data_IF_300376326553
#
_entry.id   IF_300376326553
#
_cell.length_a   1.000
_cell.length_b   1.000
_cell.length_c   1.000
_cell.angle_alpha   90.00
_cell.angle_beta   90.00
_cell.angle_gamma   90.00
#
_symmetry.space_group_name_H-M   'P 1'
#
loop_
_entity.id
_entity.type
_entity.pdbx_description
1 polymer ?
#
# COMPACT_ATOMS: atom_id res chain seq x y z
N UNK A 1 -18.04 -5.32 -21.03
CA UNK A 1 -17.42 -4.14 -22.67
C UNK A 1 -16.17 -4.49 -23.82
N UNK A 2 -16.47 -5.17 -24.35
CA UNK A 2 -15.56 -5.56 -25.19
C UNK A 2 -14.43 -4.50 -25.85
N UNK A 3 -13.52 -4.01 -25.74
CA UNK A 3 -12.70 -2.90 -26.30
C UNK A 3 -11.87 -3.44 -27.40
N UNK A 4 -11.93 -4.80 -28.01
CA UNK A 4 -11.00 -5.10 -28.73
C UNK A 4 -10.88 -5.32 -30.68
N UNK A 5 -12.02 -4.42 -30.65
CA UNK A 5 -12.80 -5.06 -32.06
C UNK A 5 -11.61 -3.99 -32.79
N UNK A 6 -11.62 -2.26 -32.71
CA UNK A 6 -10.84 -1.37 -33.90
C UNK A 6 -10.06 -1.02 -33.23
N UNK A 7 -8.54 -1.61 -32.75
CA UNK A 7 -7.35 -0.79 -32.37
C UNK A 7 -6.83 0.31 -33.87
N UNK A 8 -6.86 1.46 -33.89
CA UNK A 8 -6.62 2.17 -34.71
C UNK A 8 -4.81 1.99 -34.41
N UNK A 9 -4.37 1.32 -33.99
CA UNK A 9 -2.91 1.30 -33.73
C UNK A 9 -2.12 2.40 -34.05
N UNK A 10 -2.21 3.58 -34.84
CA UNK A 10 -1.60 4.80 -35.38
C UNK A 10 -2.05 5.79 -34.46
N UNK A 11 -2.83 5.90 -33.17
CA UNK A 11 -3.22 7.07 -32.66
C UNK A 11 -2.92 7.13 -30.92
N UNK A 12 -2.62 5.29 -30.56
CA UNK A 12 -1.76 5.37 -29.94
C UNK A 12 -1.28 6.19 -28.76
N UNK A 13 -0.13 7.04 -29.48
CA UNK A 13 0.52 7.91 -28.57
C UNK A 13 -0.34 9.29 -28.83
N UNK A 14 -1.16 9.82 -29.13
CA UNK A 14 -1.43 10.84 -28.85
C UNK A 14 -2.38 10.91 -27.45
N UNK A 15 -1.70 11.99 -26.46
CA UNK A 15 -1.75 11.81 -25.11
C UNK A 15 -2.03 13.62 -24.72
N UNK A 16 -2.65 13.62 -23.43
CA UNK A 16 -2.50 14.64 -22.56
C UNK A 16 -1.41 14.72 -22.26
N UNK A 17 0.13 15.72 -22.48
CA UNK A 17 1.43 15.34 -21.75
C UNK A 17 0.82 15.67 -20.14
N UNK A 18 0.25 16.05 -19.51
CA UNK A 18 0.05 16.30 -17.81
C UNK A 18 -0.69 15.14 -17.24
N UNK A 19 -1.33 14.69 -17.59
CA UNK A 19 -2.59 13.40 -16.72
C UNK A 19 -2.61 12.17 -18.04
N UNK A 20 -2.03 12.18 -18.85
CA UNK A 20 -1.54 11.52 -19.97
C UNK A 20 -2.82 10.16 -20.43
N UNK A 21 -3.78 11.06 -19.97
CA UNK A 21 -4.92 10.74 -21.02
C UNK A 21 -4.97 10.54 -22.24
N UNK A 22 -5.60 8.96 -22.91
CA UNK A 22 -5.47 9.10 -24.29
C UNK A 22 -6.09 9.51 -25.25
N UNK A 23 -6.20 9.98 -26.12
CA UNK A 23 -7.06 11.49 -27.33
C UNK A 23 -7.33 9.56 -27.96
N UNK A 24 -7.12 8.44 -28.54
CA UNK A 24 -7.89 7.26 -29.01
C UNK A 24 -9.45 7.19 -28.24
N UNK A 25 -9.36 7.25 -27.08
CA UNK A 25 -10.62 6.97 -26.02
C UNK A 25 -11.87 8.11 -26.02
N UNK A 26 -11.27 9.17 -26.88
CA UNK A 26 -12.62 10.42 -27.36
C UNK A 26 -13.12 10.75 -26.08
N UNK A 27 -12.63 10.82 -24.78
CA UNK A 27 -12.90 10.91 -23.47
C UNK A 27 -13.38 12.46 -23.13
N UNK A 28 -12.24 13.10 -23.91
CA UNK A 28 -12.04 14.59 -23.31
C UNK A 28 -11.58 15.14 -25.08
N UNK A 29 -12.20 16.57 -24.99
CA UNK A 29 -10.85 17.26 -26.09
C UNK A 29 -9.77 17.55 -25.98
N UNK A 30 -9.13 17.22 -27.02
CA UNK A 30 -7.57 18.02 -26.83
C UNK A 30 -7.22 19.36 -27.61
N UNK A 31 -5.78 19.85 -27.25
CA UNK A 31 -5.36 20.93 -27.51
C UNK A 31 -4.18 20.80 -27.96
N UNK A 32 -3.53 21.65 -28.54
CA UNK A 32 -2.38 21.06 -29.30
C UNK A 32 -1.64 23.28 -28.95
N UNK A 33 -0.95 23.26 -28.69
CA UNK A 33 -0.40 24.40 -27.53
C UNK A 33 0.58 25.15 -28.83
N UNK A 34 0.31 25.94 -29.23
CA UNK A 34 0.98 26.63 -30.33
C UNK A 34 2.29 27.43 -29.79
N UNK A 35 3.34 27.00 -30.21
CA UNK A 35 4.45 27.66 -29.58
C UNK A 35 5.66 26.52 -29.34
N UNK A 36 5.10 25.78 -28.33
CA UNK A 36 5.56 24.53 -27.67
C UNK A 36 5.79 22.97 -28.01
N UNK A 37 4.08 23.03 -28.74
CA UNK A 37 3.68 21.51 -29.64
C UNK A 37 3.48 20.19 -28.26
N UNK A 38 3.35 20.91 -27.43
CA UNK A 38 2.58 19.91 -26.26
C UNK A 38 0.92 20.21 -26.53
N UNK A 39 0.75 18.66 -25.83
CA UNK A 39 -0.74 18.26 -26.30
C UNK A 39 -1.19 18.21 -25.07
N UNK A 40 -2.44 18.98 -24.49
CA UNK A 40 -2.77 18.79 -22.89
C UNK A 40 -4.58 18.77 -23.57
N UNK A 41 -5.00 18.50 -22.50
CA UNK A 41 -6.72 18.12 -22.69
C UNK A 41 -7.47 19.19 -22.07
N UNK A 42 -8.82 19.47 -22.73
CA UNK A 42 -9.34 20.49 -21.47
C UNK A 42 -9.57 20.29 -19.77
N UNK A 43 -9.49 19.75 -19.46
CA UNK A 43 -9.45 19.75 -17.70
C UNK A 43 -8.13 20.29 -17.37
N UNK A 44 -6.99 19.80 -18.14
CA UNK A 44 -5.84 19.99 -17.62
C UNK A 44 -5.61 21.46 -18.22
N UNK A 45 -5.71 22.12 -19.12
CA UNK A 45 -6.10 23.47 -19.54
C UNK A 45 -6.37 24.46 -19.05
N UNK A 46 -7.62 24.12 -18.53
CA UNK A 46 -8.48 25.15 -17.92
C UNK A 46 -7.81 25.03 -16.77
N UNK A 47 -7.62 24.45 -15.66
CA UNK A 47 -6.61 24.35 -14.39
C UNK A 47 -5.01 25.25 -14.50
N UNK A 48 -5.09 25.68 -15.62
CA UNK A 48 -4.00 26.20 -15.92
C UNK A 48 -4.30 27.67 -16.26
N UNK A 49 -5.77 28.19 -16.82
CA UNK A 49 -5.71 29.51 -17.21
C UNK A 49 -5.09 30.39 -16.26
N UNK A 50 -4.84 31.27 -17.05
CA UNK A 50 -4.61 32.79 -15.95
C UNK A 50 -5.58 33.47 -16.02
N UNK A 51 -5.77 33.73 -14.52
CA UNK A 51 -6.79 34.32 -14.11
C UNK A 51 -7.02 36.19 -14.55
N UNK A 52 -6.07 36.42 -15.16
CA UNK A 52 -6.10 37.78 -15.56
C UNK A 52 -6.11 37.69 -17.33
N UNK A 53 -6.65 36.85 -17.80
CA UNK A 53 -6.06 36.63 -19.44
C UNK A 53 -8.08 37.34 -19.79
N UNK A 54 -8.09 38.45 -20.29
CA UNK A 54 -9.86 39.25 -20.48
C UNK A 54 -8.49 39.32 -22.19
N UNK A 55 -7.85 38.95 -22.81
CA UNK A 55 -7.12 38.47 -24.33
C UNK A 55 -7.58 37.34 -24.96
N UNK A 56 -7.36 37.72 -26.34
CA UNK A 56 -7.15 36.05 -26.77
C UNK A 56 -6.51 34.66 -25.99
N UNK A 57 -7.23 33.67 -25.77
CA UNK A 57 -6.89 32.87 -24.80
C UNK A 57 -5.35 31.92 -25.30
N UNK A 58 -4.54 33.12 -24.32
CA UNK A 58 -3.34 32.53 -23.66
C UNK A 58 -2.89 31.70 -22.70
N UNK A 59 -2.66 30.57 -22.74
CA UNK A 59 -2.47 29.31 -21.87
C UNK A 59 -0.91 29.13 -21.48
N UNK A 60 -0.71 28.41 -20.16
CA UNK A 60 0.22 28.18 -19.94
C UNK A 60 0.99 26.98 -19.63
N UNK A 61 1.87 26.37 -20.60
CA UNK A 61 2.09 25.32 -20.74
C UNK A 61 2.74 24.52 -19.48
N UNK A 62 2.01 23.56 -18.66
CA UNK A 62 2.26 22.87 -17.57
C UNK A 62 3.77 21.85 -17.83
N UNK A 63 3.87 21.97 -18.75
CA UNK A 63 5.15 21.24 -19.49
C UNK A 63 6.38 22.13 -19.27
N UNK A 64 5.74 22.83 -19.82
CA UNK A 64 7.48 23.50 -19.99
C UNK A 64 7.17 24.93 -19.71
N UNK A 65 6.00 25.58 -19.20
CA UNK A 65 5.68 26.95 -18.73
C UNK A 65 5.70 27.91 -19.67
N UNK A 66 5.87 27.80 -20.90
CA UNK A 66 5.91 28.65 -22.00
C UNK A 66 4.05 28.90 -21.86
N UNK A 67 3.88 30.54 -22.29
CA UNK A 67 2.64 31.30 -22.72
C UNK A 67 2.61 30.78 -24.34
N UNK A 68 1.77 30.03 -24.53
CA UNK A 68 1.22 29.59 -26.03
C UNK A 68 -0.29 30.05 -26.40
N UNK A 69 -0.86 29.49 -27.72
CA UNK A 69 -2.10 29.56 -27.81
C UNK A 69 -2.40 28.32 -28.00
N UNK A 70 -3.70 27.88 -27.66
CA UNK A 70 -3.96 26.49 -27.92
C UNK A 70 -4.59 26.89 -29.41
N UNK A 71 -4.81 25.28 -30.04
CA UNK A 71 -5.52 25.03 -31.07
C UNK A 71 -6.22 23.83 -30.61
N UNK A 72 -7.56 23.80 -30.89
CA UNK A 72 -8.03 22.35 -30.69
C UNK A 72 -7.69 21.22 -31.83
N UNK A 73 -6.92 20.10 -31.24
CA UNK A 73 -6.76 19.50 -31.84
C UNK A 73 -8.34 18.69 -32.65
N UNK A 74 -8.38 18.94 -33.83
CA UNK A 74 -10.06 18.75 -35.27
C UNK A 74 -9.89 18.96 -36.04
N UNK A 75 -10.18 18.46 -37.19
CA UNK A 75 -10.18 19.02 -38.90
C UNK A 75 -10.09 20.57 -38.73
N UNK A 76 -10.30 21.33 -38.32
CA UNK A 76 -10.25 22.88 -38.02
C UNK A 76 -9.01 23.42 -37.89
N UNK A 77 -7.76 22.28 -37.37
CA UNK A 77 -6.82 22.91 -37.11
C UNK A 77 -5.96 23.68 -38.59
N UNK A 78 -4.85 24.40 -38.61
CA UNK A 78 -4.23 24.91 -39.67
C UNK A 78 -3.45 24.06 -40.13
N UNK A 79 -3.33 23.31 -41.49
CA UNK A 79 -2.45 22.66 -42.06
C UNK A 79 -1.34 22.31 -41.46
N UNK A 80 -0.75 23.24 -41.16
CA UNK A 80 0.87 23.05 -41.05
C UNK A 80 1.00 22.13 -39.44
N UNK A 81 -0.32 22.31 -38.61
CA UNK A 81 0.18 21.65 -37.57
C UNK A 81 -0.82 20.81 -37.32
N UNK A 82 -2.07 20.42 -38.85
CA UNK A 82 -2.60 19.11 -38.44
C UNK A 82 -1.64 17.95 -39.38
N UNK A 83 -0.97 18.84 -40.10
CA UNK A 83 0.02 17.75 -41.06
C UNK A 83 1.43 16.84 -39.80
N UNK A 84 1.41 17.44 -38.77
CA UNK A 84 2.24 16.84 -37.29
C UNK A 84 1.55 15.65 -36.99
N UNK A 85 0.00 15.46 -37.14
CA UNK A 85 0.12 14.37 -36.62
C UNK A 85 -1.26 13.20 -38.32
N UNK A 86 -0.05 13.57 -39.01
CA UNK A 86 -0.01 12.66 -40.18
C UNK A 86 0.23 11.21 -40.22
N UNK A 87 -0.73 10.26 -40.77
CA UNK A 87 0.14 9.11 -40.47
C UNK A 87 1.28 8.36 -40.82
N UNK A 88 0.94 8.71 -42.48
CA UNK A 88 2.42 8.26 -43.93
C UNK A 88 3.17 10.09 -43.72
N UNK A 89 4.50 10.42 -43.33
CA UNK A 89 5.31 11.10 -42.96
C UNK A 89 5.68 11.47 -44.46
N UNK A 90 5.80 9.99 -45.37
CA UNK A 90 6.66 10.22 -46.59
C UNK A 90 5.65 10.47 -48.06
N UNK A 91 4.82 11.43 -47.55
CA UNK A 91 3.77 12.17 -48.67
C UNK A 91 4.86 13.66 -48.74
N UNK A 92 4.87 13.78 -50.70
CA UNK A 92 5.85 14.94 -51.45
C UNK A 92 5.58 15.98 -50.58
N UNK A 93 4.91 16.54 -49.96
CA UNK A 93 4.07 17.64 -49.51
C UNK A 93 5.00 17.73 -48.11
N UNK A 94 5.16 16.73 -47.32
CA UNK A 94 5.45 17.18 -45.81
C UNK A 94 6.84 17.05 -45.34
N UNK A 95 7.35 17.94 -44.76
CA UNK A 95 8.64 17.93 -44.08
C UNK A 95 9.08 16.38 -42.84
N UNK A 96 9.09 15.68 -43.87
CA UNK A 96 9.17 14.05 -42.82
C UNK A 96 9.87 14.15 -41.60
N UNK A 97 10.81 14.94 -41.62
CA UNK A 97 11.68 15.05 -40.17
C UNK A 97 11.10 15.98 -39.11
N UNK A 98 10.01 16.90 -39.28
CA UNK A 98 9.78 17.60 -38.40
C UNK A 98 8.75 16.87 -37.74
N UNK A 99 7.86 15.91 -38.73
CA UNK A 99 6.26 15.16 -38.43
C UNK A 99 6.85 14.07 -37.69
N UNK A 100 8.16 13.38 -37.66
CA UNK A 100 8.67 12.11 -37.19
C UNK A 100 9.20 12.64 -35.61
N UNK A 101 10.32 13.74 -35.77
CA UNK A 101 10.38 14.35 -34.43
C UNK A 101 9.57 14.93 -33.53
N UNK A 102 8.24 15.37 -34.38
CA UNK A 102 7.46 15.89 -33.27
C UNK A 102 6.09 14.10 -33.04
N UNK A 103 6.56 13.32 -33.25
CA UNK A 103 5.60 12.40 -33.14
C UNK A 103 6.30 11.42 -31.95
N UNK A 104 7.93 10.59 -32.51
CA UNK A 104 8.69 10.30 -31.74
C UNK A 104 8.94 11.14 -30.51
N UNK A 105 8.87 12.40 -29.94
CA UNK A 105 9.02 12.92 -28.94
C UNK A 105 7.73 12.54 -28.22
N UNK A 106 6.53 12.84 -28.34
CA UNK A 106 4.66 12.22 -27.48
C UNK A 106 5.69 10.69 -27.49
N UNK A 107 5.58 9.81 -28.53
CA UNK A 107 6.22 8.43 -28.11
C UNK A 107 7.16 8.39 -26.72
N UNK A 108 8.15 8.82 -27.07
CA UNK A 108 8.95 8.72 -25.72
C UNK A 108 8.55 9.21 -24.73
N UNK A 109 7.89 10.24 -24.57
CA UNK A 109 6.88 10.84 -23.93
C UNK A 109 6.21 9.77 -22.60
N UNK A 110 5.01 9.40 -23.79
CA UNK A 110 4.51 8.36 -22.97
C UNK A 110 5.24 7.04 -22.41
N UNK A 111 5.98 6.47 -23.16
CA UNK A 111 6.45 5.43 -22.79
C UNK A 111 7.44 5.54 -21.48
N UNK A 112 7.96 6.63 -20.72
CA UNK A 112 8.93 7.10 -19.85
C UNK A 112 7.78 7.34 -18.92
N UNK A 113 6.24 7.43 -19.31
CA UNK A 113 5.52 7.81 -18.25
C UNK A 113 4.92 6.44 -17.81
N UNK A 114 4.78 5.25 -18.83
CA UNK A 114 4.42 4.18 -18.68
C UNK A 114 5.69 3.41 -17.65
N UNK A 115 6.93 3.52 -18.06
CA UNK A 115 7.79 3.18 -17.67
C UNK A 115 8.21 2.89 -15.86
N UNK A 116 7.69 4.76 -15.83
CA UNK A 116 7.73 5.51 -14.24
C UNK A 116 6.41 4.73 -13.43
N UNK A 117 5.06 5.01 -13.87
CA UNK A 117 3.86 4.48 -13.53
C UNK A 117 4.17 2.74 -13.25
N UNK A 118 4.98 1.77 -13.99
CA UNK A 118 5.09 0.55 -13.89
C UNK A 118 6.15 0.43 -12.57
N UNK A 119 7.13 0.84 -12.55
CA UNK A 119 8.30 0.73 -11.68
C UNK A 119 7.39 1.28 -10.05
N UNK A 120 6.12 2.40 -10.09
CA UNK A 120 5.68 2.55 -9.38
C UNK A 120 5.09 1.94 -8.34
N UNK A 121 4.09 0.93 -9.45
CA UNK A 121 3.05 -0.01 -8.96
C UNK A 121 4.01 -1.23 -8.59
N UNK A 122 5.03 -1.89 -8.75
CA UNK A 122 6.09 -2.78 -8.42
C UNK A 122 6.72 -2.43 -7.47
N UNK A 123 6.81 -1.31 -7.28
CA UNK A 123 7.30 -1.01 -5.52
C UNK A 123 5.88 -0.80 -4.45
N UNK A 124 4.72 -0.46 -4.98
CA UNK A 124 3.53 -0.61 -4.29
C UNK A 124 3.06 -1.97 -3.53
N UNK A 125 3.44 -3.00 -4.98
CA UNK A 125 2.92 -4.30 -4.55
C UNK A 125 4.07 -5.26 -3.73
N UNK A 126 5.43 -4.67 -3.63
CA UNK A 126 6.33 -5.42 -3.06
C UNK A 126 6.05 -5.02 -1.05
N UNK A 127 6.21 -3.67 -1.38
CA UNK A 127 5.22 -3.18 -0.10
C UNK A 127 4.49 -3.20 0.69
N UNK A 128 3.28 -4.13 -0.07
CA UNK A 128 1.93 -4.51 0.01
C UNK A 128 2.39 -5.96 0.60
N UNK A 129 3.06 -7.17 -0.48
CA UNK A 129 3.59 -8.65 0.32
C UNK A 129 4.42 -8.26 1.34
N UNK A 130 5.39 -7.37 1.69
CA UNK A 130 6.04 -7.00 2.81
C UNK A 130 5.18 -7.19 4.33
N UNK A 131 3.98 -5.44 4.03
CA UNK A 131 3.06 -5.94 5.08
C UNK A 131 1.97 -7.08 5.63
N UNK A 132 1.87 -7.33 4.55
CA UNK A 132 0.90 -8.86 4.39
C UNK A 132 1.81 -9.88 4.89
N UNK A 133 3.15 -9.87 4.96
CA UNK A 133 3.87 -11.26 5.07
C UNK A 133 4.93 -10.75 6.85
N UNK A 134 4.51 -9.48 7.05
CA UNK A 134 4.75 -9.12 8.35
C UNK A 134 3.43 -9.33 9.56
N UNK A 135 1.98 -8.75 8.88
CA UNK A 135 0.92 -8.89 9.24
C UNK A 135 0.95 -11.08 9.68
N UNK A 136 1.12 -11.60 9.12
CA UNK A 136 1.37 -13.06 9.03
C UNK A 136 1.40 -13.78 10.48
N UNK A 137 3.14 -12.84 10.46
CA UNK A 137 4.34 -13.49 11.56
C UNK A 137 3.46 -12.83 12.55
N UNK A 138 2.91 -11.51 12.54
CA UNK A 138 2.43 -11.33 14.00
C UNK A 138 0.93 -12.07 14.68
N UNK A 139 0.37 -12.57 13.72
CA UNK A 139 -0.88 -13.49 13.60
C UNK A 139 -0.19 -14.73 14.14
N UNK A 140 0.57 -15.46 13.51
CA UNK A 140 1.28 -16.81 14.22
C UNK A 140 1.89 -16.21 15.33
N UNK A 141 2.66 -15.42 15.97
CA UNK A 141 3.13 -15.11 17.39
C UNK A 141 1.74 -14.91 18.16
N UNK A 142 0.86 -14.28 17.86
CA UNK A 142 -0.16 -13.49 18.93
C UNK A 142 -0.59 -15.12 19.14
N UNK A 143 -1.02 -16.02 17.78
CA UNK A 143 -1.10 -17.41 18.02
C UNK A 143 -0.66 -18.14 19.46
N UNK A 144 0.55 -18.42 19.20
CA UNK A 144 1.59 -19.06 20.13
C UNK A 144 1.76 -18.36 21.76
N UNK A 145 1.62 -16.94 21.86
CA UNK A 145 1.51 -16.90 22.90
C UNK A 145 0.24 -16.74 23.39
N UNK A 146 -1.12 -16.86 23.05
CA UNK A 146 -2.15 -17.19 23.59
C UNK A 146 -2.35 -18.54 23.94
N UNK A 147 -1.17 -19.87 23.24
CA UNK A 147 -1.18 -20.74 24.08
C UNK A 147 -0.49 -21.18 24.73
N UNK A 148 0.47 -20.74 24.85
CA UNK A 148 1.86 -20.14 26.36
C UNK A 148 0.76 -20.24 27.25
N UNK A 149 0.14 -18.91 27.05
CA UNK A 149 -0.69 -18.16 28.12
C UNK A 149 -1.38 -19.19 28.94
N UNK A 150 -2.23 -20.01 28.13
CA UNK A 150 -2.54 -20.90 28.39
C UNK A 150 -2.42 -22.09 28.86
N UNK A 151 -1.48 -22.83 28.79
CA UNK A 151 -0.39 -23.79 29.49
C UNK A 151 0.25 -22.97 30.70
N UNK A 152 0.38 -21.92 30.93
CA UNK A 152 0.92 -21.19 32.30
C UNK A 152 -0.54 -21.35 32.98
N UNK A 153 -1.09 -20.77 32.91
CA UNK A 153 -2.89 -20.70 33.59
C UNK A 153 -2.87 -22.30 34.37
N UNK A 154 -3.19 -23.44 33.11
CA UNK A 154 -3.07 -24.54 33.84
C UNK A 154 -1.91 -24.80 34.84
N UNK A 155 -0.93 -24.47 34.64
CA UNK A 155 0.18 -25.02 35.63
C UNK A 155 0.08 -23.97 36.72
N UNK A 156 -0.25 -22.82 36.40
CA UNK A 156 -0.28 -22.03 37.86
C UNK A 156 -2.00 -22.65 38.74
N UNK A 157 -2.64 -23.21 38.04
CA UNK A 157 -3.77 -24.12 39.12
C UNK A 157 -3.43 -25.40 39.63
N UNK A 158 -2.58 -26.07 38.94
CA UNK A 158 -2.21 -27.25 39.30
C UNK A 158 -0.91 -27.27 40.59
N UNK A 159 -0.12 -25.98 40.69
CA UNK A 159 0.86 -25.83 41.43
C UNK A 159 -0.21 -25.00 43.08
N UNK A 160 -1.02 -24.17 42.75
CA UNK A 160 -2.09 -23.89 43.69
C UNK A 160 -2.54 -25.00 44.12
N UNK A 161 -3.59 -25.97 43.71
CA UNK A 161 -4.30 -27.06 44.17
C UNK A 161 -2.90 -27.98 44.81
N UNK A 162 -1.82 -28.17 44.49
CA UNK A 162 -0.87 -29.02 45.69
C UNK A 162 -0.49 -28.05 46.73
N UNK A 163 -0.43 -26.71 46.59
CA UNK A 163 -0.21 -26.50 47.59
C UNK A 163 -1.16 -26.18 48.82
N UNK A 164 -2.24 -26.10 48.67
CA UNK A 164 -3.31 -26.09 49.50
C UNK A 164 -3.66 -27.69 50.26
N UNK A 165 -3.69 -28.51 49.51
CA UNK A 165 -3.66 -29.82 49.48
C UNK A 165 -2.05 -30.28 50.56
N UNK A 166 -0.93 -29.38 50.60
CA UNK A 166 0.08 -29.33 51.70
C UNK A 166 -0.45 -29.00 52.64
N UNK A 167 -0.83 -27.50 52.41
CA UNK A 167 -1.24 -26.83 53.72
C UNK A 167 -2.17 -27.45 55.05
N UNK A 168 -3.36 -28.26 53.74
CA UNK A 168 -4.11 -29.14 54.89
C UNK A 168 -3.34 -30.53 55.44
N UNK A 169 -2.63 -31.06 54.53
CA UNK A 169 -1.82 -32.20 55.55
C UNK A 169 -0.81 -31.15 56.45
N UNK A 170 -0.82 -30.38 56.65
CA UNK A 170 0.09 -29.48 57.64
C UNK A 170 -0.76 -29.41 59.25
N UNK A 171 -2.33 -28.94 58.95
CA UNK A 171 -3.21 -28.29 59.87
C UNK A 171 -3.73 -29.91 59.99
N UNK A 172 -3.68 -30.71 59.55
CA UNK A 172 -4.74 -31.82 60.23
C UNK A 172 -3.10 -33.11 60.05
N UNK A 173 -2.29 -33.29 61.02
CA UNK A 173 -0.98 -33.85 61.02
C UNK A 173 -1.89 -35.52 61.71
N UNK A 174 -2.06 -36.21 60.79
CA UNK A 174 -2.64 -37.54 61.36
C UNK A 174 -1.57 -38.44 62.20
N UNK A 175 -1.70 -39.09 63.31
CA UNK A 175 -1.19 -39.69 64.31
C UNK A 175 -0.34 -40.68 63.76
N UNK A 176 0.93 -40.49 63.91
CA UNK A 176 2.19 -41.29 63.22
C UNK A 176 1.68 -42.78 64.25
N UNK A 177 1.04 -43.69 63.59
CA UNK A 177 0.94 -45.24 63.89
C UNK A 177 2.35 -45.86 64.23
N UNK A 178 3.08 -45.74 64.94
CA UNK A 178 4.34 -46.29 65.36
C UNK A 178 4.09 -48.15 64.49
N UNK A 179 4.93 -48.25 63.84
CA UNK A 179 4.41 -49.37 63.35
C UNK A 179 5.63 -49.92 63.43
N UNK A 180 5.98 -50.85 65.02
CA UNK A 180 6.74 -51.31 65.02
C UNK A 180 7.22 -52.95 64.05
N UNK A 181 7.93 -53.43 64.25
CA UNK A 181 8.08 -54.97 63.68
C UNK A 181 8.66 -54.81 61.65
N UNK A 182 10.00 -55.29 61.87
CA UNK A 182 11.03 -56.11 62.25
C UNK A 182 12.18 -55.91 61.22
N UNK A 183 13.16 -56.56 61.82
CA UNK A 183 14.78 -56.55 61.21
C UNK A 183 14.76 -58.25 60.22
N UNK A 184 14.64 -58.18 58.77
CA UNK A 184 15.42 -59.12 58.06
C UNK A 184 16.24 -59.43 57.09
N UNK A 185 17.60 -58.73 56.96
CA UNK A 185 17.95 -59.40 55.88
C UNK A 185 17.98 -59.22 54.05
N UNK A 186 18.92 -59.20 53.05
CA UNK A 186 19.27 -59.45 51.90
C UNK A 186 18.88 -59.72 50.90
N UNK A 187 19.25 -59.28 49.63
CA UNK A 187 20.05 -59.49 48.68
C UNK A 187 20.24 -58.90 47.46
N UNK A 188 21.19 -58.64 47.12
CA UNK A 188 21.61 -58.15 45.53
C UNK A 188 21.56 -57.06 44.74
N UNK A 189 22.43 -56.23 43.68
CA UNK A 189 22.74 -55.85 43.07
C UNK A 189 22.01 -55.36 41.69
N UNK A 190 21.93 -54.36 41.32
CA UNK A 190 22.28 -53.99 39.58
C UNK A 190 22.19 -52.65 39.63
N UNK A 191 23.96 -52.63 39.14
CA UNK A 191 24.50 -51.46 38.47
C UNK A 191 24.05 -50.64 37.81
N UNK A 192 24.62 -49.28 37.10
CA UNK A 192 24.91 -48.54 36.06
C UNK A 192 23.18 -47.87 35.41
N UNK A 193 23.72 -46.79 34.72
CA UNK A 193 24.81 -45.60 34.81
C UNK A 193 23.69 -44.32 35.00
N UNK A 194 24.33 -43.37 35.28
CA UNK A 194 24.38 -41.78 35.16
C UNK A 194 23.67 -40.80 34.29
N UNK A 195 22.99 -40.15 34.98
CA UNK A 195 22.51 -39.24 34.29
C UNK A 195 22.87 -37.94 35.22
N UNK A 196 23.68 -36.74 34.43
CA UNK A 196 24.42 -35.79 34.45
C UNK A 196 23.53 -34.72 35.44
N UNK A 197 25.08 -34.17 36.63
CA UNK A 197 24.32 -33.33 37.56
C UNK A 197 24.42 -31.98 36.93
N UNK A 198 22.74 -31.38 36.51
CA UNK A 198 23.31 -29.59 35.79
C UNK A 198 22.79 -28.92 36.88
N UNK A 199 24.51 -28.57 36.94
CA UNK A 199 24.64 -27.16 38.22
C UNK A 199 24.14 -26.38 37.93
N UNK A 200 23.53 -26.02 39.03
CA UNK A 200 22.76 -24.61 39.04
C UNK A 200 24.48 -23.30 39.44
N UNK A 201 24.95 -23.00 39.10
CA UNK A 201 25.30 -22.21 39.50
C UNK A 201 24.37 -20.12 39.55
N UNK A 202 24.74 -20.08 40.54
CA UNK A 202 23.97 -18.86 40.95
C UNK A 202 24.93 -17.84 39.71
N UNK A 203 23.84 -16.88 39.25
CA UNK A 203 24.66 -15.87 38.54
C UNK A 203 23.31 -14.69 39.06
N UNK A 204 23.62 -14.34 40.20
CA UNK A 204 23.41 -12.79 40.44
C UNK A 204 24.37 -11.68 39.99
N UNK A 205 23.80 -11.07 38.84
CA UNK A 205 24.60 -9.60 38.30
C UNK A 205 24.20 -9.21 37.59
N UNK A 206 23.21 -8.14 37.48
CA UNK A 206 23.05 -6.90 36.67
C UNK A 206 21.61 -6.30 36.65
N UNK A 207 21.46 -5.90 37.71
CA UNK A 207 20.31 -4.88 37.81
C UNK A 207 21.71 -3.68 38.05
N UNK A 208 21.35 -2.88 36.41
CA UNK A 208 21.71 -1.34 36.68
C UNK A 208 21.52 -0.47 34.97
N UNK A 209 20.75 -0.03 35.23
CA UNK A 209 20.86 0.79 33.77
C UNK A 209 20.02 0.59 32.45
N UNK A 210 19.10 0.91 31.91
CA UNK A 210 18.53 1.63 31.15
C UNK A 210 17.10 2.16 31.31
N UNK A 211 17.36 3.45 31.81
CA UNK A 211 16.26 4.14 32.05
C UNK A 211 15.47 4.83 31.02
N UNK A 212 14.09 4.43 30.60
CA UNK A 212 13.42 4.88 29.61
C UNK A 212 13.70 5.73 28.49
N UNK A 213 13.97 5.13 27.46
CA UNK A 213 13.54 6.32 26.20
C UNK A 213 13.03 5.29 25.49
N UNK A 214 11.35 4.92 26.01
CA UNK A 214 10.55 4.63 24.70
C UNK A 214 9.84 5.78 23.98
N UNK A 215 10.38 6.33 23.66
CA UNK A 215 10.51 7.28 22.28
C UNK A 215 9.75 6.53 21.24
N UNK A 216 8.56 5.83 21.17
CA UNK A 216 7.44 4.85 19.99
C UNK A 216 7.57 5.94 18.94
N UNK A 217 7.80 5.42 17.80
CA UNK A 217 7.67 5.98 16.24
C UNK A 217 6.08 7.12 16.27
N UNK A 218 6.33 8.24 16.41
CA UNK A 218 4.91 8.80 16.38
C UNK A 218 4.44 9.09 14.96
N UNK A 219 3.09 8.24 15.03
CA UNK A 219 2.52 8.44 13.50
C UNK A 219 2.49 9.94 13.16
N UNK A 220 2.56 10.24 11.91
CA UNK A 220 2.32 11.57 11.56
C UNK A 220 0.93 12.13 11.71
N UNK A 221 0.59 12.93 12.64
CA UNK A 221 -0.89 13.83 12.11
C UNK A 221 -0.87 14.49 11.24
N UNK A 222 -1.48 13.84 10.29
CA UNK A 222 -2.21 14.61 9.46
C UNK A 222 -3.07 15.59 9.86
N UNK A 223 -2.73 16.96 9.83
CA UNK A 223 -2.87 18.04 9.84
C UNK A 223 -3.93 18.38 8.78
N UNK A 224 -5.07 17.84 8.42
CA UNK A 224 -6.52 18.01 7.42
C UNK A 224 -6.56 19.40 8.05
N UNK A 225 -6.46 20.77 7.29
CA UNK A 225 -6.78 21.43 7.35
C UNK A 225 -8.45 21.88 6.98
N UNK A 226 -9.29 21.54 7.78
CA UNK A 226 -11.35 21.59 6.80
C UNK A 226 -11.30 23.11 7.65
N UNK A 227 -11.36 23.98 6.77
CA UNK A 227 -11.81 24.97 6.95
C UNK A 227 -13.23 25.37 5.33
N UNK A 228 -14.30 24.47 6.29
CA UNK A 228 -15.06 24.36 5.86
C UNK A 228 -16.55 24.89 7.08
N UNK A 229 -16.53 26.42 6.66
CA UNK A 229 -17.86 26.90 6.84
C UNK A 229 -19.03 26.41 6.77
N UNK A 230 -19.78 26.39 7.37
CA UNK A 230 -21.45 26.38 7.37
C UNK A 230 -22.06 27.23 6.23
N UNK A 231 -22.98 26.01 5.97
CA UNK A 231 -24.25 26.36 6.06
C UNK A 231 -25.14 25.24 5.57
N UNK A 232 -26.74 25.16 5.11
CA UNK A 232 -27.37 23.66 5.69
C UNK A 232 -28.59 23.38 5.03
N UNK A 233 -28.92 21.72 4.83
CA UNK A 233 -30.06 21.33 4.70
C UNK A 233 -30.42 20.97 3.51
N UNK A 234 -31.88 19.71 3.11
CA UNK A 234 -32.21 18.83 4.50
C UNK A 234 -32.34 17.38 3.42
N UNK A 235 -31.99 16.61 4.09
CA UNK A 235 -32.48 14.97 4.35
C UNK A 235 -34.10 14.91 3.07
N UNK A 236 -34.10 13.92 1.92
CA UNK A 236 -35.23 13.27 1.32
C UNK A 236 -34.15 11.98 0.41
N UNK A 237 -34.87 10.57 1.08
CA UNK A 237 -35.13 9.67 0.46
C UNK A 237 -34.02 9.17 -0.76
N UNK A 238 -33.58 7.74 -0.29
CA UNK A 238 -33.95 6.74 -1.22
C UNK A 238 -33.23 5.55 -0.05
N UNK A 239 -34.06 4.71 0.38
CA UNK A 239 -33.57 3.54 0.97
C UNK A 239 -34.98 2.58 0.16
N UNK A 240 -34.56 1.58 -0.69
CA UNK A 240 -35.50 0.99 -1.22
C UNK A 240 -34.57 -0.04 -2.24
N UNK A 241 -34.22 -1.31 -2.29
CA UNK A 241 -34.21 -2.54 -2.81
C UNK A 241 -32.86 -2.97 -2.92
N UNK A 242 -32.78 -3.95 -1.75
CA UNK A 242 -32.46 -4.78 -1.82
C UNK A 242 -33.15 -6.42 -1.89
N UNK A 243 -33.51 -6.76 -2.82
CA UNK A 243 -34.42 -8.00 -3.79
C UNK A 243 -33.11 -8.65 -4.27
N UNK A 244 -32.06 -9.83 -3.77
CA UNK A 244 -32.55 -11.19 -3.84
C UNK A 244 -32.15 -12.00 -5.63
N UNK A 245 -31.02 -12.53 -5.57
CA UNK A 245 -30.80 -13.50 -6.54
C UNK A 245 -30.00 -14.69 -5.91
N UNK A 246 -30.50 -15.97 -5.54
CA UNK A 246 -30.44 -17.34 -4.96
C UNK A 246 -30.42 -17.74 -6.18
N UNK A 247 -29.42 -18.92 -6.09
CA UNK A 247 -28.91 -20.14 -6.95
C UNK A 247 -28.50 -19.40 -8.55
#
# INVERSE_FOLDING_TARGET
MDLSSKKIPFLEWIHCNTCYDLYVYKTRIFYLLAGCLHIVCAKCIREKKPEDSNGPSHYKCSVCLKLARACQVNNNMPKHLKDLFHPFPNKEDLNMSVVLQFQQRHQQRFRHYIQRMTSFLDERQENLSKRRDGAKTLYQQLREARSERKQLEQRMTLVKKRHREMEERKKNPRPLVHSTYTTSESSKFSAHPNKPRINRSILYKRSQQISANLSGPRMPQNSFNSNAQNNPNPIANFAQNTESFVL
#
